data_IF_450616202037
#
_entry.id   IF_450616202037
#
_cell.length_a   1.000
_cell.length_b   1.000
_cell.length_c   1.000
_cell.angle_alpha   90.00
_cell.angle_beta   90.00
_cell.angle_gamma   90.00
#
_symmetry.space_group_name_H-M   'P 1'
#
loop_
_entity.id
_entity.type
_entity.pdbx_description
1 polymer ?
#
# COMPACT_ATOMS: atom_id res chain seq x y z
N UNK A 1 -13.41 26.45 1.79
CA UNK A 1 -11.85 26.16 0.67
C UNK A 1 -12.21 24.68 1.51
N UNK A 2 -11.87 23.66 0.09
CA UNK A 2 -11.42 22.04 0.41
C UNK A 2 -9.63 22.58 0.21
N UNK A 3 -8.88 21.55 0.92
CA UNK A 3 -7.68 21.61 0.57
C UNK A 3 -7.58 20.86 -0.98
N UNK A 4 -6.18 21.62 -2.10
CA UNK A 4 -6.59 20.64 -2.93
C UNK A 4 -5.44 19.40 -2.58
N UNK A 5 -6.39 18.30 -3.20
CA UNK A 5 -6.25 16.74 -2.94
C UNK A 5 -4.68 16.37 -3.78
N UNK A 6 -3.66 17.25 -3.57
CA UNK A 6 -2.00 16.89 -4.32
C UNK A 6 -2.09 14.94 -4.37
N UNK A 7 -2.14 14.62 -6.00
CA UNK A 7 -1.87 13.17 -6.41
C UNK A 7 -0.60 12.96 -5.69
N UNK A 8 -0.19 12.28 -4.28
CA UNK A 8 1.16 11.82 -4.42
C UNK A 8 1.37 10.84 -5.10
N UNK A 9 2.46 11.49 -6.11
CA UNK A 9 3.24 10.19 -6.81
C UNK A 9 3.82 9.50 -5.60
N UNK A 10 3.20 8.02 -5.71
CA UNK A 10 3.91 6.69 -5.24
C UNK A 10 4.89 6.31 -6.00
N UNK A 11 6.40 6.46 -5.24
CA UNK A 11 7.35 6.02 -6.84
C UNK A 11 7.36 4.73 -5.62
N UNK A 12 7.94 3.73 -6.87
CA UNK A 12 8.10 2.09 -6.36
C UNK A 12 9.11 2.46 -5.65
N UNK A 13 9.54 1.67 -4.34
CA UNK A 13 10.82 1.80 -3.57
C UNK A 13 11.58 0.81 -4.61
N UNK A 14 13.14 1.25 -4.60
CA UNK A 14 13.75 0.50 -5.43
C UNK A 14 14.36 -0.54 -5.06
N UNK A 15 14.87 -1.85 -5.28
CA UNK A 15 15.14 -2.49 -5.12
C UNK A 15 16.80 -2.69 -4.42
N UNK A 16 17.63 -3.36 -3.59
CA UNK A 16 18.75 -2.75 -2.63
C UNK A 16 19.38 -4.39 -2.96
N UNK A 17 20.97 -4.51 -2.98
CA UNK A 17 21.32 -5.78 -2.86
C UNK A 17 20.33 -6.66 -2.93
N UNK A 18 20.13 -7.83 -2.66
CA UNK A 18 19.63 -8.96 -3.19
C UNK A 18 18.34 -9.03 -3.18
N UNK A 19 17.72 -8.34 -3.23
CA UNK A 19 16.01 -8.52 -3.22
C UNK A 19 15.72 -8.76 -4.45
N UNK A 20 14.15 -9.33 -3.97
CA UNK A 20 13.93 -10.19 -4.72
C UNK A 20 12.15 -9.30 -5.42
N UNK A 21 12.31 -8.77 -6.49
CA UNK A 21 10.91 -7.96 -7.55
C UNK A 21 10.26 -9.02 -8.13
N UNK A 22 9.10 -8.67 -7.52
CA UNK A 22 8.51 -9.06 -8.52
C UNK A 22 7.21 -8.52 -9.01
N UNK A 23 6.57 -7.91 -10.43
CA UNK A 23 5.61 -6.91 -11.15
C UNK A 23 4.38 -8.57 -11.04
N UNK A 24 2.97 -7.34 -10.56
CA UNK A 24 1.65 -8.16 -10.62
C UNK A 24 0.96 -7.19 -11.41
N UNK A 25 0.33 -7.73 -12.15
CA UNK A 25 -0.85 -7.05 -12.84
C UNK A 25 -2.29 -7.76 -12.00
N UNK A 26 -3.23 -6.81 -11.79
CA UNK A 26 -4.32 -7.14 -11.46
C UNK A 26 -5.51 -6.53 -11.99
N UNK A 27 -6.04 -6.85 -12.67
CA UNK A 27 -7.21 -6.57 -13.54
C UNK A 27 -8.69 -6.20 -13.00
N UNK A 28 -8.70 -6.53 -11.93
CA UNK A 28 -9.64 -5.96 -10.81
C UNK A 28 -9.98 -6.70 -9.77
N UNK A 29 -10.67 -5.78 -8.36
CA UNK A 29 -11.03 -6.13 -6.84
C UNK A 29 -10.58 -8.17 -6.94
N UNK A 30 -11.56 -8.57 -7.49
CA UNK A 30 -11.38 -9.88 -7.51
C UNK A 30 -10.18 -10.61 -7.43
N UNK A 31 -9.13 -10.25 -8.35
CA UNK A 31 -7.35 -10.22 -7.99
C UNK A 31 -6.40 -10.23 -7.36
N UNK A 32 -6.71 -8.89 -6.71
CA UNK A 32 -6.80 -8.28 -5.60
C UNK A 32 -7.02 -9.19 -4.11
N UNK A 33 -8.26 -9.61 -3.88
CA UNK A 33 -8.48 -10.29 -3.35
C UNK A 33 -8.03 -12.09 -3.20
N UNK A 34 -7.87 -12.56 -4.48
CA UNK A 34 -6.74 -13.91 -4.95
C UNK A 34 -5.38 -13.27 -4.10
N UNK A 35 -4.63 -12.69 -4.68
CA UNK A 35 -3.57 -12.27 -4.08
C UNK A 35 -4.02 -12.23 -3.09
N UNK A 36 -4.35 -11.52 -1.95
CA UNK A 36 -4.40 -11.57 -0.08
C UNK A 36 -4.65 -13.09 0.09
N UNK A 37 -5.63 -14.19 -0.54
CA UNK A 37 -5.51 -15.11 -0.36
C UNK A 37 -4.21 -15.87 -0.21
N UNK A 38 -3.58 -16.05 -1.56
CA UNK A 38 -2.49 -16.71 -1.86
C UNK A 38 -1.44 -16.03 -0.72
N UNK A 39 -0.97 -14.90 -0.62
CA UNK A 39 -0.39 -14.23 0.30
C UNK A 39 -0.80 -15.08 1.84
N UNK A 40 -1.82 -14.93 2.86
CA UNK A 40 -1.90 -15.69 3.47
C UNK A 40 -1.35 -17.22 3.52
N UNK A 41 -1.98 -18.05 2.35
CA UNK A 41 -1.75 -19.55 2.93
C UNK A 41 0.23 -19.39 2.64
N UNK A 42 0.93 -18.49 2.03
CA UNK A 42 2.20 -18.42 1.98
C UNK A 42 3.14 -17.95 2.89
N UNK A 43 2.40 -17.16 4.01
CA UNK A 43 2.61 -16.72 5.14
C UNK A 43 2.47 -17.60 6.56
N UNK A 44 1.34 -18.38 6.37
CA UNK A 44 1.00 -19.38 7.34
C UNK A 44 1.85 -20.75 6.98
N UNK A 45 2.05 -21.19 5.84
CA UNK A 45 3.53 -22.28 5.58
C UNK A 45 4.78 -21.83 5.60
N UNK A 46 5.39 -20.36 5.80
CA UNK A 46 6.53 -20.08 6.17
C UNK A 46 7.14 -19.08 7.35
N UNK A 47 7.39 -19.60 8.13
CA UNK A 47 7.96 -19.04 9.34
C UNK A 47 8.79 -17.88 8.87
N UNK A 48 8.64 -16.65 9.40
CA UNK A 48 9.39 -15.62 10.05
C UNK A 48 8.75 -14.63 9.17
N UNK A 49 8.62 -14.52 7.85
CA UNK A 49 7.91 -13.30 7.36
C UNK A 49 6.42 -12.41 7.76
N UNK A 50 6.33 -11.93 8.72
CA UNK A 50 4.99 -11.43 9.93
C UNK A 50 5.12 -9.92 9.30
N UNK A 51 5.89 -9.03 8.41
CA UNK A 51 5.69 -7.51 8.23
C UNK A 51 5.21 -7.64 6.91
N UNK A 52 3.68 -6.86 6.27
CA UNK A 52 3.75 -6.44 5.30
C UNK A 52 3.04 -5.14 5.22
N UNK A 53 3.81 -4.33 4.09
CA UNK A 53 3.66 -2.68 3.97
C UNK A 53 3.27 -2.20 2.69
N UNK A 54 2.23 -1.92 2.47
CA UNK A 54 1.55 -1.21 1.84
C UNK A 54 1.49 0.34 1.16
N UNK A 55 1.84 0.59 0.56
CA UNK A 55 2.02 2.29 -0.32
C UNK A 55 1.38 1.90 -1.16
N UNK A 56 0.75 3.04 -1.51
CA UNK A 56 -0.15 3.16 -3.16
C UNK A 56 -1.32 4.61 -2.98
N UNK A 57 -1.93 5.28 -3.42
CA UNK A 57 -2.84 5.93 -3.65
C UNK A 57 -4.00 5.54 -3.18
N UNK A 58 -5.35 6.68 -2.85
CA UNK A 58 -6.34 6.09 -1.99
C UNK A 58 -7.28 5.25 -3.33
N UNK A 59 -7.99 4.91 -2.67
CA UNK A 59 -9.07 3.35 -3.49
C UNK A 59 -7.88 2.82 -4.21
N UNK A 60 -6.52 2.41 -3.98
CA UNK A 60 -5.64 1.78 -5.01
C UNK A 60 -6.15 0.30 -4.89
N UNK A 61 -6.71 -0.22 -3.88
CA UNK A 61 -7.18 -1.77 -3.46
C UNK A 61 -6.03 -2.53 -2.34
N UNK A 62 -5.58 -1.79 -1.62
CA UNK A 62 -4.99 -1.95 -0.34
C UNK A 62 -5.95 -2.93 0.59
N UNK A 63 -6.40 -2.05 0.96
CA UNK A 63 -7.65 -2.67 2.01
C UNK A 63 -8.64 -3.76 1.60
N UNK A 64 -8.56 -3.99 0.28
CA UNK A 64 -8.67 -4.95 -0.70
C UNK A 64 -8.00 -6.32 -0.51
N UNK A 65 -6.39 -5.90 -0.58
CA UNK A 65 -5.60 -7.39 0.06
C UNK A 65 -5.90 -7.56 1.06
N UNK A 66 -5.73 -6.94 1.84
CA UNK A 66 -6.07 -7.10 3.32
C UNK A 66 -7.32 -7.92 3.52
N UNK A 67 -7.45 -7.59 3.07
CA UNK A 67 -9.73 -8.10 3.52
C UNK A 67 -9.26 -9.75 3.10
N UNK A 68 -8.67 -9.87 1.53
CA UNK A 68 -8.66 -11.52 1.50
C UNK A 68 -7.96 -11.86 2.22
N UNK A 69 -6.43 -11.29 2.23
CA UNK A 69 -5.69 -12.09 3.49
C UNK A 69 -6.34 -12.74 4.89
N UNK A 70 -6.94 -11.28 5.71
CA UNK A 70 -7.37 -11.79 6.69
C UNK A 70 -8.14 -13.02 6.77
N UNK A 71 -9.26 -12.73 5.63
CA UNK A 71 -10.61 -13.72 5.35
C UNK A 71 -10.20 -15.17 5.28
N UNK A 72 -8.58 -15.25 4.76
CA UNK A 72 -8.07 -16.53 4.36
C UNK A 72 -7.41 -17.30 5.36
N UNK A 73 -6.69 -16.04 6.51
CA UNK A 73 -6.24 -16.67 8.23
C UNK A 73 -7.20 -17.86 8.91
N UNK A 74 -6.17 -18.68 9.62
CA UNK A 74 -7.14 -19.52 10.74
C UNK A 74 -7.84 -18.45 11.50
N UNK A 75 -9.49 -18.84 11.91
CA UNK A 75 -9.81 -17.53 12.61
C UNK A 75 -10.13 -15.83 11.67
N UNK A 76 -10.32 -15.52 11.07
CA UNK A 76 -10.60 -14.78 10.02
C UNK A 76 -11.66 -15.01 9.33
N UNK A 77 -12.49 -16.25 9.16
CA UNK A 77 -13.83 -16.58 8.49
C UNK A 77 -14.56 -15.26 8.53
N UNK A 78 -15.46 -14.89 9.66
CA UNK A 78 -16.04 -13.86 10.16
C UNK A 78 -15.25 -12.66 10.34
N UNK A 79 -14.38 -12.33 9.70
CA UNK A 79 -13.78 -10.85 10.60
C UNK A 79 -14.20 -9.85 9.84
N UNK A 80 -15.16 -8.93 9.65
CA UNK A 80 -15.11 -7.80 9.44
C UNK A 80 -14.38 -6.52 8.98
N UNK A 81 -13.41 -6.88 7.66
CA UNK A 81 -12.36 -6.28 7.05
C UNK A 81 -12.67 -4.59 6.64
N UNK A 82 -12.34 -3.94 7.42
CA UNK A 82 -12.56 -2.05 7.20
C UNK A 82 -11.29 -1.77 7.24
N UNK A 83 -10.84 -0.45 6.13
CA UNK A 83 -9.60 0.68 6.71
C UNK A 83 -9.91 0.88 8.12
N UNK A 84 -9.14 0.98 9.32
CA UNK A 84 -9.49 1.81 10.63
C UNK A 84 -10.12 2.78 10.58
N UNK A 85 -11.13 3.18 10.64
CA UNK A 85 -12.29 4.31 10.31
C UNK A 85 -11.83 5.04 11.70
N UNK A 86 -11.70 5.11 12.98
CA UNK A 86 -11.49 6.09 14.02
C UNK A 86 -9.95 5.41 14.32
N UNK A 87 -9.84 3.90 14.58
CA UNK A 87 -8.57 3.87 15.66
C UNK A 87 -7.72 3.84 14.57
N UNK A 88 -6.65 3.77 14.94
CA UNK A 88 -5.41 3.77 14.03
C UNK A 88 -4.84 2.14 13.54
N UNK A 89 -5.43 1.70 14.05
CA UNK A 89 -5.19 -0.42 14.23
C UNK A 89 -6.75 -0.92 14.26
N UNK A 90 -6.40 -1.99 13.76
CA UNK A 90 -7.58 -2.80 13.91
C UNK A 90 -7.05 -4.27 13.85
N UNK A 91 -7.35 -5.61 15.62
CA UNK A 91 -6.79 -6.57 15.71
C UNK A 91 -8.14 -7.31 15.50
N UNK A 92 -7.39 -8.28 14.40
CA UNK A 92 -7.94 -9.51 14.14
C UNK A 92 -7.84 -10.95 14.96
N UNK A 93 -8.32 -11.48 14.98
CA UNK A 93 -8.42 -13.28 16.07
C UNK A 93 -7.97 -14.33 15.39
N UNK A 94 -7.00 -13.72 14.20
CA UNK A 94 -6.40 -14.52 12.79
C UNK A 94 -5.20 -15.54 14.18
N UNK A 95 -4.65 -16.18 13.00
CA UNK A 95 -3.59 -17.33 12.99
C UNK A 95 -2.52 -17.26 12.53
N UNK A 96 -1.37 -16.29 12.73
CA UNK A 96 -1.21 -15.28 13.71
C UNK A 96 -2.13 -14.76 13.85
N UNK A 97 -2.05 -13.59 14.94
CA UNK A 97 -2.87 -12.46 15.03
C UNK A 97 -2.64 -11.75 14.20
N UNK A 98 -3.56 -10.96 13.56
CA UNK A 98 -3.18 -10.13 12.29
C UNK A 98 -3.52 -8.38 13.20
N UNK A 99 -2.57 -7.55 13.21
CA UNK A 99 -2.29 -6.37 13.35
C UNK A 99 -2.50 -5.43 12.23
N UNK A 100 -3.55 -4.37 11.35
CA UNK A 100 -3.60 -4.10 10.62
C UNK A 100 -3.70 -1.83 11.07
N UNK A 101 -2.59 -1.74 10.60
CA UNK A 101 -2.18 -0.40 10.60
C UNK A 101 -2.73 0.90 9.47
N UNK A 102 -3.28 1.74 9.69
CA UNK A 102 -3.87 2.94 8.65
C UNK A 102 -3.10 3.78 8.77
N UNK A 103 -1.56 4.34 8.31
CA UNK A 103 -1.00 5.51 8.59
C UNK A 103 -1.64 6.89 7.65
N UNK A 104 -2.82 6.88 7.14
CA UNK A 104 -3.35 7.80 6.38
C UNK A 104 -3.99 8.96 7.24
N UNK A 105 -4.66 8.35 8.60
CA UNK A 105 -5.23 8.48 9.29
C UNK A 105 -4.63 9.63 10.34
N UNK A 106 -3.32 9.16 10.55
CA UNK A 106 -2.61 9.73 11.87
C UNK A 106 -2.14 11.68 11.42
N UNK A 107 -1.51 11.91 10.31
CA UNK A 107 -1.35 13.15 9.80
C UNK A 107 -2.46 13.96 9.79
N UNK A 108 -4.09 13.41 9.94
CA UNK A 108 -4.98 14.57 10.10
C UNK A 108 -5.25 14.55 12.36
N UNK A 109 -5.11 14.10 12.76
CA UNK A 109 -5.19 14.51 13.89
C UNK A 109 -4.36 15.50 14.25
N UNK A 110 -4.82 16.43 14.64
CA UNK A 110 -3.96 17.78 15.05
C UNK A 110 -2.97 17.29 16.17
N UNK A 111 -1.52 17.96 16.44
CA UNK A 111 -1.07 17.54 17.08
C UNK A 111 0.30 16.22 16.61
N UNK A 112 -0.42 15.48 15.94
CA UNK A 112 0.93 14.04 15.42
C UNK A 112 1.32 14.38 14.34
N UNK A 113 2.31 14.95 14.53
CA UNK A 113 3.90 14.78 13.55
C UNK A 113 3.83 13.01 13.85
N UNK A 114 4.08 12.60 13.31
CA UNK A 114 4.82 11.19 13.25
C UNK A 114 5.96 11.00 13.99
N UNK A 115 6.26 11.74 14.94
CA UNK A 115 6.92 11.61 16.09
C UNK A 115 6.92 11.04 16.83
N UNK A 116 5.95 10.04 16.93
CA UNK A 116 5.89 9.00 17.48
C UNK A 116 4.54 7.68 16.92
N UNK A 117 5.93 7.01 16.31
CA UNK A 117 4.81 5.77 15.47
C UNK A 117 4.28 5.56 16.61
N UNK A 118 2.92 5.10 16.54
CA UNK A 118 2.29 4.67 18.20
C UNK A 118 3.25 3.67 18.47
N UNK A 119 3.54 3.58 19.74
CA UNK A 119 4.96 2.87 20.70
C UNK A 119 3.95 1.40 20.26
N UNK A 120 2.92 0.70 20.45
CA UNK A 120 2.02 -0.45 20.16
C UNK A 120 2.66 -0.52 18.91
N UNK A 121 2.82 0.15 17.37
CA UNK A 121 3.34 -0.26 16.43
C UNK A 121 4.65 -0.71 16.44
N UNK A 122 5.28 -0.14 16.83
CA UNK A 122 7.13 -0.09 16.97
C UNK A 122 7.20 -1.56 17.57
N UNK A 123 6.56 -1.63 19.42
CA UNK A 123 6.42 -2.79 19.52
C UNK A 123 6.33 -4.12 19.37
N UNK A 124 5.12 -3.92 17.80
CA UNK A 124 4.85 -5.16 17.09
C UNK A 124 5.57 -5.39 16.34
N UNK A 125 6.55 -4.40 15.69
CA UNK A 125 7.65 -4.38 14.39
C UNK A 125 8.65 -5.29 14.90
N UNK A 126 9.31 -4.64 15.76
CA UNK A 126 10.12 -4.97 16.34
C UNK A 126 10.02 -6.60 17.31
N UNK A 127 8.79 -6.86 17.46
CA UNK A 127 8.73 -8.55 18.19
C UNK A 127 9.30 -9.27 17.14
N UNK A 128 9.65 -10.36 17.66
CA UNK A 128 10.49 -11.54 17.23
C UNK A 128 9.86 -12.57 18.09
N UNK A 129 10.14 -13.99 16.90
CA UNK A 129 10.24 -15.10 17.20
C UNK A 129 8.30 -15.49 16.64
N UNK A 130 7.98 -16.90 17.31
CA UNK A 130 7.50 -17.54 16.48
C UNK A 130 6.01 -17.32 16.68
N UNK A 131 5.27 -16.68 18.05
CA UNK A 131 4.09 -16.43 17.92
C UNK A 131 4.24 -14.72 17.98
N UNK A 132 4.87 -14.25 16.62
CA UNK A 132 4.99 -12.64 16.54
C UNK A 132 3.58 -12.23 15.67
N UNK A 133 2.87 -11.09 15.84
CA UNK A 133 1.74 -11.08 15.03
C UNK A 133 2.31 -10.49 13.42
N UNK A 134 1.09 -11.28 12.87
CA UNK A 134 1.63 -10.38 11.39
C UNK A 134 0.81 -8.87 10.95
N UNK A 135 1.74 -8.46 11.27
CA UNK A 135 1.86 -7.04 11.05
C UNK A 135 1.32 -6.09 9.59
N UNK A 136 0.26 -5.84 9.23
CA UNK A 136 -0.27 -4.97 7.75
C UNK A 136 -0.03 -3.16 8.28
N UNK A 137 0.86 -2.87 7.56
CA UNK A 137 0.52 -1.13 7.83
C UNK A 137 0.16 -0.78 5.99
N UNK A 138 -0.96 -0.15 6.35
CA UNK A 138 -0.98 0.42 4.84
C UNK A 138 -0.28 2.35 4.83
N UNK A 139 0.06 3.45 3.53
CA UNK A 139 0.64 3.71 3.56
C UNK A 139 1.57 3.96 4.33
N UNK A 140 2.97 3.02 3.82
CA UNK A 140 3.60 2.34 4.71
C UNK A 140 5.33 3.00 4.72
N UNK A 141 4.42 4.00 3.36
CA UNK A 141 5.44 5.18 3.20
C UNK A 141 6.22 6.29 4.42
N UNK A 142 4.90 6.12 5.02
CA UNK A 142 4.91 6.88 6.01
C UNK A 142 6.03 6.74 7.30
N UNK A 143 6.53 5.25 7.43
CA UNK A 143 7.12 4.42 8.87
C UNK A 143 8.50 5.34 8.13
N UNK A 144 9.41 5.41 9.38
CA UNK A 144 10.85 6.20 9.30
C UNK A 144 11.25 4.62 8.79
N UNK A 145 12.54 5.07 8.29
CA UNK A 145 13.13 3.86 6.98
C UNK A 145 14.29 2.85 8.60
N UNK A 146 14.24 4.01 9.62
CA UNK A 146 15.13 2.77 10.61
C UNK A 146 14.09 2.07 11.71
N UNK A 147 13.00 2.31 11.33
CA UNK A 147 11.92 1.44 12.31
C UNK A 147 11.65 -0.40 11.18
N UNK A 148 12.00 -0.18 10.12
CA UNK A 148 11.80 -1.03 8.85
C UNK A 148 11.97 -2.32 9.85
N UNK A 149 11.47 -3.51 9.88
CA UNK A 149 11.70 -4.72 9.69
C UNK A 149 12.54 -5.40 8.85
N UNK A 150 14.04 -6.23 9.30
CA UNK A 150 14.92 -6.85 8.25
C UNK A 150 14.18 -7.88 7.63
N UNK A 151 12.97 -8.49 7.63
CA UNK A 151 12.55 -9.70 6.98
C UNK A 151 10.90 -9.14 7.12
N UNK A 152 10.59 -8.57 5.70
CA UNK A 152 9.37 -8.06 5.45
C UNK A 152 9.05 -7.90 3.63
N UNK A 153 7.37 -8.04 3.50
CA UNK A 153 6.92 -7.40 2.45
C UNK A 153 6.67 -6.03 2.02
N UNK A 154 7.29 -5.88 1.00
CA UNK A 154 6.56 -4.28 0.54
C UNK A 154 6.27 -4.38 -1.00
N UNK A 155 4.45 -4.09 -0.59
CA UNK A 155 3.55 -4.20 -1.88
C UNK A 155 3.27 -2.90 -2.09
N UNK A 156 3.96 -2.21 -3.75
CA UNK A 156 3.45 -0.49 -3.96
C UNK A 156 2.41 -0.96 -5.28
N UNK A 157 1.21 -0.22 -4.87
CA UNK A 157 0.11 -0.06 -5.85
C UNK A 157 0.79 0.98 -7.22
N UNK A 158 0.29 0.78 -8.41
CA UNK A 158 1.09 1.65 -9.16
C UNK A 158 -0.15 2.03 -9.81
N UNK A 159 -0.97 2.85 -10.53
CA UNK A 159 -1.50 3.22 -11.64
C UNK A 159 -1.15 2.57 -13.01
N UNK A 160 -2.41 2.06 -13.60
CA UNK A 160 -2.11 1.27 -14.82
C UNK A 160 -3.81 1.28 -15.82
N UNK A 161 -3.60 1.60 -16.99
CA UNK A 161 -4.25 1.78 -17.75
C UNK A 161 -5.54 0.91 -17.87
N UNK A 162 -5.60 -0.30 -17.37
CA UNK A 162 -6.39 -1.26 -16.63
C UNK A 162 -5.97 -2.11 -15.90
N UNK A 163 -7.34 -2.03 -14.63
CA UNK A 163 -7.05 -2.55 -12.96
C UNK A 163 -5.84 -1.90 -12.58
N UNK A 164 -4.72 -2.27 -11.34
CA UNK A 164 -3.52 -2.14 -11.34
C UNK A 164 -2.30 -2.42 -11.66
N UNK A 165 -1.08 -2.09 -11.27
CA UNK A 165 0.42 -2.55 -11.32
C UNK A 165 0.59 -2.80 -9.65
N UNK A 166 1.14 -3.66 -9.39
CA UNK A 166 1.66 -4.03 -8.24
C UNK A 166 3.05 -4.09 -8.20
N UNK A 167 3.71 -3.79 -7.98
CA UNK A 167 5.55 -4.36 -7.66
C UNK A 167 5.59 -4.21 -5.85
N UNK A 168 5.65 -6.02 -5.98
CA UNK A 168 6.38 -6.25 -4.88
C UNK A 168 7.67 -6.50 -4.54
N UNK A 169 8.78 -6.30 -3.38
CA UNK A 169 9.65 -6.51 -3.10
C UNK A 169 9.79 -7.12 -1.77
N UNK A 170 10.38 -8.23 -1.83
CA UNK A 170 11.01 -8.77 -0.91
C UNK A 170 12.13 -8.71 -0.23
N UNK A 171 12.48 -8.45 1.17
CA UNK A 171 13.45 -7.94 2.03
C UNK A 171 13.99 -9.28 3.44
N UNK A 172 15.08 -9.83 3.00
CA UNK A 172 15.29 -10.47 4.39
C UNK A 172 14.52 -12.21 3.16
N UNK A 173 15.19 -13.34 3.99
CA UNK A 173 15.05 -14.54 3.31
C UNK A 173 13.70 -15.10 3.47
N UNK A 174 12.89 -15.09 4.79
CA UNK A 174 11.42 -15.55 4.79
C UNK A 174 10.39 -14.53 3.61
N UNK A 175 10.67 -13.54 3.70
CA UNK A 175 9.84 -12.84 2.24
C UNK A 175 10.25 -13.01 1.64
N UNK A 176 11.08 -13.48 0.84
CA UNK A 176 11.88 -13.93 -0.24
C UNK A 176 10.98 -15.83 -0.71
N UNK A 177 11.07 -16.31 0.66
CA UNK A 177 10.27 -17.48 0.50
C UNK A 177 8.78 -17.23 0.21
N UNK A 178 8.48 -16.71 0.84
CA UNK A 178 6.90 -15.99 1.10
C UNK A 178 6.41 -15.46 -0.51
N UNK A 179 7.32 -14.74 -1.44
CA UNK A 179 6.78 -13.90 -2.61
C UNK A 179 6.95 -14.75 -3.70
N UNK A 180 8.03 -16.16 -3.52
CA UNK A 180 8.23 -17.28 -3.94
C UNK A 180 7.47 -18.19 -4.65
N UNK A 181 6.59 -18.25 -3.19
CA UNK A 181 5.94 -19.41 -3.27
C UNK A 181 4.44 -18.54 -3.97
N UNK A 182 4.13 -17.54 -3.68
CA UNK A 182 2.77 -16.62 -3.85
C UNK A 182 3.01 -16.31 -5.38
N UNK A 183 4.39 -15.95 -5.88
CA UNK A 183 4.44 -16.18 -7.23
C UNK A 183 4.29 -17.16 -8.15
N UNK A 184 4.55 -18.55 -7.57
CA UNK A 184 4.13 -19.83 -8.29
C UNK A 184 2.39 -20.19 -8.16
N UNK A 185 1.83 -19.55 -7.01
CA UNK A 185 0.53 -19.81 -7.29
C UNK A 185 -0.69 -18.29 -7.90
N UNK A 186 -0.33 -17.58 -8.20
CA UNK A 186 -0.63 -16.28 -9.63
C UNK A 186 0.44 -16.45 -10.89
N UNK A 187 0.92 -17.16 -11.24
CA UNK A 187 1.52 -17.03 -12.17
C UNK A 187 0.60 -16.27 -13.48
N UNK A 188 -0.38 -15.79 -13.57
CA UNK A 188 -1.02 -15.50 -14.26
C UNK A 188 -1.64 -14.61 -14.13
N UNK A 189 -1.08 -13.48 -13.22
CA UNK A 189 -0.70 -12.17 -12.78
C UNK A 189 0.13 -11.56 -12.62
N UNK A 190 1.45 -12.40 -12.90
CA UNK A 190 2.98 -12.19 -13.14
C UNK A 190 3.14 -11.25 -14.20
N UNK A 191 4.20 -10.17 -14.29
CA UNK A 191 4.26 -9.55 -15.74
C UNK A 191 5.47 -10.52 -15.74
N UNK A 192 5.90 -10.77 -17.09
CA UNK A 192 7.38 -11.01 -17.39
C UNK A 192 8.11 -10.12 -17.48
N UNK A 193 9.35 -10.01 -16.93
CA UNK A 193 10.51 -8.83 -16.74
C UNK A 193 10.77 -8.40 -18.03
N UNK A 194 10.31 -9.13 -19.46
CA UNK A 194 10.55 -8.48 -20.41
C UNK A 194 9.79 -7.68 -21.18
N UNK A 195 8.23 -7.38 -20.50
CA UNK A 195 7.18 -6.76 -21.13
C UNK A 195 8.16 -5.25 -20.92
N UNK A 196 8.10 -4.59 -21.93
CA UNK A 196 8.40 -2.91 -22.20
C UNK A 196 7.54 -2.47 -21.19
N UNK A 197 8.38 -2.11 -20.07
CA UNK A 197 7.14 -0.78 -19.14
C UNK A 197 7.23 0.40 -20.62
N UNK A 198 5.86 0.17 -20.97
CA UNK A 198 5.65 1.13 -21.96
C UNK A 198 5.27 2.75 -21.44
N UNK A 199 6.36 3.84 -21.76
CA UNK A 199 6.57 4.81 -21.01
C UNK A 199 5.40 5.62 -21.03
N UNK A 200 4.09 4.76 -22.03
CA UNK A 200 2.91 5.74 -21.74
C UNK A 200 2.56 5.79 -21.01
N UNK A 201 2.30 4.81 -19.38
CA UNK A 201 1.50 4.83 -18.14
C UNK A 201 1.68 5.66 -17.41
N UNK A 202 2.82 6.38 -17.81
CA UNK A 202 3.43 7.36 -16.70
C UNK A 202 3.34 9.01 -17.05
N UNK A 203 2.70 9.32 -18.61
CA UNK A 203 2.96 10.30 -19.65
C UNK A 203 1.45 11.18 -19.26
N UNK A 204 1.10 11.57 -18.63
CA UNK A 204 -0.38 12.18 -18.46
C UNK A 204 -0.51 12.84 -17.12
N UNK A 205 0.04 13.33 -16.53
CA UNK A 205 -0.40 15.11 -15.92
C UNK A 205 0.27 15.75 -15.47
N UNK A 206 0.43 16.68 -16.88
CA UNK A 206 0.43 18.07 -17.07
C UNK A 206 -0.99 18.80 -17.39
N UNK A 207 -0.89 19.98 -16.42
CA UNK A 207 -2.32 20.74 -16.49
C UNK A 207 -1.98 20.97 -17.84
N UNK A 208 -2.98 21.11 -18.82
CA UNK A 208 -3.39 21.95 -20.24
C UNK A 208 -3.06 23.58 -19.68
N UNK A 209 -2.16 24.07 -20.18
CA UNK A 209 -2.31 25.57 -20.42
C UNK A 209 -3.07 25.98 -21.34
N UNK A 210 -4.44 26.21 -21.66
CA UNK A 210 -4.77 27.48 -22.29
C UNK A 210 -6.61 27.88 -22.33
N UNK A 211 -6.80 28.26 -21.01
CA UNK A 211 -7.73 29.31 -22.25
C UNK A 211 -7.65 30.58 -21.74
N UNK A 212 -6.65 31.60 -22.54
CA UNK A 212 -6.90 32.88 -22.61
C UNK A 212 -7.39 33.21 -23.94
N UNK A 213 -8.79 33.47 -23.88
CA UNK A 213 -9.40 34.98 -24.18
C UNK A 213 -10.67 34.90 -23.99
N UNK A 214 -11.05 36.19 -23.34
CA UNK A 214 -11.89 37.51 -24.22
C UNK A 214 -11.48 38.48 -24.01
N UNK A 215 -11.82 39.24 -24.55
CA UNK A 215 -11.60 40.61 -24.86
C UNK A 215 -11.97 41.73 -24.12
N UNK A 216 -11.27 42.33 -23.38
CA UNK A 216 -11.36 44.31 -23.34
C UNK A 216 -12.85 44.52 -23.20
N UNK A 217 -12.55 46.06 -23.14
CA UNK A 217 -13.20 47.52 -22.86
C UNK A 217 -14.66 47.61 -21.75
N UNK A 218 -14.76 48.21 -20.70
CA UNK A 218 -14.71 50.09 -20.98
C UNK A 218 -14.12 50.50 -19.63
N UNK A 219 -13.43 51.46 -19.89
CA UNK A 219 -13.18 52.22 -19.03
C UNK A 219 -14.32 53.41 -18.73
N UNK A 220 -14.25 54.18 -17.42
CA UNK A 220 -15.09 55.27 -17.28
C UNK A 220 -15.71 55.43 -15.51
N UNK A 221 -15.20 56.61 -15.09
CA UNK A 221 -16.12 57.44 -14.03
C UNK A 221 -15.81 57.16 -12.28
N UNK A 222 -15.09 57.37 -11.76
CA UNK A 222 -15.50 58.82 -10.95
C UNK A 222 -15.97 58.72 -9.78
N UNK A 223 -15.58 58.42 -8.62
CA UNK A 223 -16.02 60.30 -7.36
C UNK A 223 -17.38 60.17 -6.82
N UNK A 224 -17.18 59.93 -5.23
CA UNK A 224 -17.96 59.92 -4.27
C UNK A 224 -18.80 59.07 -3.65
N UNK A 225 -19.09 58.84 -2.75
CA UNK A 225 -19.22 59.39 -1.32
C UNK A 225 -19.05 58.63 -0.29
#
# INVERSE_FOLDING_TARGET
MAPANSVQTVRPVRPVGDDTVLTLRLPGPGDTLRLGRVLALALAAQPGARTLLLSGGLGAGKTTLVRGLVEALPGGDDAEVSSPSFNICNMYPTRPETAHYDLYRLEQAPGAALAVADDALLDLLETEGPRRALVIVEWAERLPVDVLPPDRLELTWLPATHGRLITAIARGEAARRVLAATAREVTDLVVPETAPHTTADTAMQAPSADDDRDLRDTRGAQENT
#
